data_IF_754197883680
#
_entry.id   IF_754197883680
#
_cell.length_a   1.000
_cell.length_b   1.000
_cell.length_c   1.000
_cell.angle_alpha   90.00
_cell.angle_beta   90.00
_cell.angle_gamma   90.00
#
_symmetry.space_group_name_H-M   'P 1'
#
loop_
_entity.id
_entity.type
_entity.pdbx_description
1 polymer ?
#
# COMPACT_ATOMS: atom_id res chain seq x y z
N UNK A 1 9.95 64.58 38.27
CA UNK A 1 10.53 62.74 38.71
C UNK A 1 9.93 62.18 37.61
N UNK A 2 9.77 61.38 36.48
CA UNK A 2 9.30 61.12 35.62
C UNK A 2 9.68 59.37 35.26
N UNK A 3 8.71 58.76 35.49
CA UNK A 3 8.76 56.97 35.73
C UNK A 3 8.82 56.58 34.06
N UNK A 4 9.86 56.35 33.40
CA UNK A 4 10.06 55.97 32.19
C UNK A 4 9.42 54.64 32.74
N UNK A 5 8.57 54.01 32.14
CA UNK A 5 7.72 52.50 32.45
C UNK A 5 8.40 51.82 30.95
N UNK A 6 9.15 51.42 30.61
CA UNK A 6 9.57 50.58 29.16
C UNK A 6 8.35 49.43 28.94
N UNK A 7 8.01 49.80 28.28
CA UNK A 7 6.99 48.70 27.37
C UNK A 7 7.56 47.85 26.27
N UNK A 8 7.76 47.04 27.04
CA UNK A 8 9.16 45.95 26.16
C UNK A 8 8.76 44.51 26.26
N UNK A 9 7.88 44.35 26.79
CA UNK A 9 7.92 42.53 27.24
C UNK A 9 6.48 42.04 26.17
N UNK A 10 5.91 42.50 26.05
CA UNK A 10 4.72 41.57 24.85
C UNK A 10 5.30 40.83 23.92
N UNK A 11 6.35 41.35 23.41
CA UNK A 11 7.01 40.96 21.82
C UNK A 11 7.21 40.03 22.24
N UNK A 12 8.53 39.74 22.64
CA UNK A 12 9.36 38.85 23.64
C UNK A 12 8.47 37.29 23.42
N UNK A 13 7.87 37.42 24.20
CA UNK A 13 6.42 36.03 24.76
C UNK A 13 5.82 35.53 23.49
N UNK A 14 5.24 36.77 22.61
CA UNK A 14 4.62 36.21 21.10
C UNK A 14 5.69 35.89 20.14
N UNK A 15 7.04 36.24 19.96
CA UNK A 15 7.94 35.52 19.24
C UNK A 15 8.24 33.81 19.52
N UNK A 16 8.74 33.96 21.04
CA UNK A 16 8.60 32.38 21.95
C UNK A 16 7.40 31.37 21.38
N UNK A 17 6.07 31.85 21.55
CA UNK A 17 5.15 31.35 21.59
C UNK A 17 4.80 30.89 19.56
N UNK A 18 5.33 31.80 18.96
CA UNK A 18 5.30 31.52 17.74
C UNK A 18 6.06 30.02 17.19
N UNK A 19 7.50 30.44 17.65
CA UNK A 19 8.76 29.50 17.42
C UNK A 19 8.18 27.84 18.38
N UNK A 20 7.11 27.61 19.22
CA UNK A 20 7.15 26.73 19.50
C UNK A 20 5.69 26.17 18.92
N UNK A 21 5.11 26.61 17.84
CA UNK A 21 4.26 26.08 17.29
C UNK A 21 4.47 25.61 15.97
N UNK A 22 5.69 26.23 15.30
CA UNK A 22 6.05 25.55 14.11
C UNK A 22 7.33 24.34 13.88
N UNK A 23 6.59 23.57 14.82
CA UNK A 23 7.56 22.23 15.89
C UNK A 23 6.75 21.04 15.14
N UNK A 24 4.90 21.39 15.20
CA UNK A 24 4.31 19.99 14.80
C UNK A 24 5.30 19.07 13.09
N UNK A 25 6.16 18.88 12.76
CA UNK A 25 6.22 18.51 11.05
C UNK A 25 5.82 17.14 12.11
N UNK A 26 4.76 16.82 11.62
CA UNK A 26 4.25 15.69 11.55
C UNK A 26 5.11 14.32 10.54
N UNK A 27 5.75 13.85 12.13
CA UNK A 27 7.25 12.62 11.01
C UNK A 27 6.00 11.58 10.46
N UNK A 28 6.54 11.88 8.84
CA UNK A 28 6.29 11.17 7.80
C UNK A 28 6.63 9.48 7.98
N UNK A 29 6.36 8.36 7.68
CA UNK A 29 6.18 6.96 8.17
C UNK A 29 7.65 6.96 6.57
N UNK A 30 8.67 6.55 7.29
CA UNK A 30 9.61 6.45 5.91
C UNK A 30 9.44 6.03 5.19
N UNK A 31 9.91 5.89 3.61
CA UNK A 31 9.64 4.29 2.68
C UNK A 31 10.77 3.87 3.02
N UNK A 32 10.62 2.19 3.10
CA UNK A 32 11.94 1.57 3.11
C UNK A 32 12.37 1.52 1.77
N UNK A 33 13.54 1.08 1.38
CA UNK A 33 14.51 0.29 0.34
C UNK A 33 13.77 -0.54 -0.52
N UNK A 34 13.67 -0.51 -1.68
CA UNK A 34 13.09 -1.56 -2.31
C UNK A 34 14.57 -2.64 -2.61
N UNK A 35 14.45 -3.64 -1.53
CA UNK A 35 15.95 -4.32 -1.47
C UNK A 35 15.14 -5.40 -2.08
N UNK A 36 13.97 -6.07 -2.14
CA UNK A 36 13.24 -7.51 -2.46
C UNK A 36 12.10 -6.98 -3.18
N UNK A 37 10.94 -8.24 -4.08
CA UNK A 37 10.04 -7.44 -4.39
C UNK A 37 8.56 -8.22 -3.19
N UNK A 38 8.93 -8.52 -2.44
CA UNK A 38 8.59 -8.73 -1.12
C UNK A 38 8.69 -7.88 -0.31
N UNK A 39 8.37 -6.97 0.70
CA UNK A 39 8.88 -6.21 1.92
C UNK A 39 7.89 -6.51 3.26
N UNK A 40 8.02 -7.63 4.05
CA UNK A 40 7.52 -7.36 5.31
C UNK A 40 7.57 -7.24 6.40
N UNK A 41 7.55 -6.15 6.91
CA UNK A 41 8.51 -5.38 8.07
C UNK A 41 7.47 -5.74 9.13
N UNK A 42 6.06 -6.22 9.35
CA UNK A 42 5.23 -7.49 10.43
C UNK A 42 5.27 -8.74 10.70
N UNK A 43 6.29 -9.29 10.02
CA UNK A 43 6.59 -10.83 10.12
C UNK A 43 4.93 -11.43 9.99
N UNK A 44 4.53 -11.23 9.22
CA UNK A 44 3.29 -11.64 8.66
C UNK A 44 3.36 -12.69 7.43
N UNK A 45 4.34 -13.07 6.91
CA UNK A 45 4.46 -13.86 6.02
C UNK A 45 5.89 -14.75 6.61
N UNK A 46 5.64 -16.06 6.34
CA UNK A 46 6.57 -17.12 6.71
C UNK A 46 7.56 -16.99 5.55
N UNK A 47 8.84 -17.25 5.71
CA UNK A 47 9.81 -17.32 4.70
C UNK A 47 9.80 -18.23 3.72
N UNK A 48 9.18 -19.12 3.98
CA UNK A 48 8.73 -19.61 2.53
C UNK A 48 7.79 -19.42 1.35
N UNK A 49 6.56 -18.14 2.67
CA UNK A 49 5.40 -17.84 1.68
C UNK A 49 6.17 -16.42 1.21
N UNK A 50 6.81 -15.89 1.33
CA UNK A 50 7.93 -15.00 0.81
C UNK A 50 8.89 -15.48 -0.39
N UNK A 51 9.42 -16.45 0.01
CA UNK A 51 10.54 -17.23 -1.62
C UNK A 51 9.40 -17.17 -2.56
N UNK A 52 8.23 -17.90 -2.15
CA UNK A 52 7.27 -17.71 -3.42
C UNK A 52 7.10 -16.90 -4.26
N UNK A 53 6.76 -15.90 -3.13
CA UNK A 53 6.01 -14.62 -3.89
C UNK A 53 7.09 -14.30 -4.79
N UNK A 54 8.53 -14.24 -4.52
CA UNK A 54 9.63 -13.83 -5.15
C UNK A 54 10.09 -14.04 -6.00
N UNK A 55 9.71 -15.34 -6.43
CA UNK A 55 9.72 -16.45 -7.62
C UNK A 55 8.79 -16.24 -8.50
N UNK A 56 7.55 -15.97 -7.91
CA UNK A 56 6.52 -15.55 -8.75
C UNK A 56 6.21 -14.32 -9.25
N UNK A 57 6.30 -13.31 -8.51
CA UNK A 57 7.31 -11.54 -9.41
C UNK A 57 7.97 -11.74 -10.46
N UNK A 58 9.18 -12.42 -9.90
CA UNK A 58 10.73 -12.25 -10.57
C UNK A 58 10.13 -13.42 -12.31
N UNK A 59 9.28 -14.27 -12.34
CA UNK A 59 9.04 -14.91 -13.42
C UNK A 59 7.89 -14.08 -14.09
N UNK A 60 7.22 -13.36 -13.56
CA UNK A 60 6.07 -12.26 -14.21
C UNK A 60 6.93 -11.37 -14.64
N UNK A 61 8.09 -10.50 -14.68
CA UNK A 61 8.95 -9.65 -14.52
C UNK A 61 9.47 -9.87 -15.92
N UNK A 62 10.13 -11.85 -15.77
CA UNK A 62 10.99 -11.99 -16.82
C UNK A 62 10.05 -12.28 -18.10
N UNK A 63 8.76 -12.40 -18.00
CA UNK A 63 8.19 -13.14 -19.15
C UNK A 63 7.59 -11.88 -19.65
N UNK A 64 6.93 -10.65 -18.90
CA UNK A 64 6.44 -9.77 -19.63
C UNK A 64 7.15 -8.54 -18.67
N UNK A 65 8.05 -8.23 -18.28
CA UNK A 65 8.87 -7.18 -17.98
C UNK A 65 8.07 -5.90 -17.18
N UNK A 66 6.73 -6.11 -16.86
CA UNK A 66 5.94 -5.88 -15.50
C UNK A 66 6.46 -5.85 -14.03
N UNK A 67 6.57 -4.98 -13.15
CA UNK A 67 7.13 -5.22 -11.64
C UNK A 67 6.07 -5.07 -10.63
N UNK A 68 6.09 -5.94 -10.37
CA UNK A 68 5.17 -6.16 -9.08
C UNK A 68 6.25 -6.29 -8.04
N UNK A 69 5.46 -5.65 -7.05
CA UNK A 69 5.80 -5.54 -5.56
C UNK A 69 4.35 -5.58 -4.36
N UNK A 70 4.91 -5.81 -3.11
CA UNK A 70 4.50 -6.57 -2.38
C UNK A 70 5.41 -5.23 -0.90
N UNK A 71 4.63 -4.64 -0.38
CA UNK A 71 4.46 -4.21 1.04
C UNK A 71 3.84 -4.73 2.53
N UNK A 72 4.01 -4.95 3.15
CA UNK A 72 3.58 -5.32 4.31
C UNK A 72 4.50 -4.43 5.53
N UNK A 73 3.22 -3.40 6.24
CA UNK A 73 4.09 -2.54 7.50
C UNK A 73 2.58 -2.55 8.40
N UNK A 74 3.51 -2.02 9.31
CA UNK A 74 2.39 -1.93 10.59
C UNK A 74 1.47 -0.87 10.24
N UNK A 75 2.05 0.46 9.83
CA UNK A 75 0.88 1.64 9.91
C UNK A 75 1.28 2.38 8.87
N UNK A 76 0.53 3.28 8.13
CA UNK A 76 0.70 4.50 7.47
C UNK A 76 0.55 5.79 7.69
N UNK A 77 0.57 6.14 9.38
CA UNK A 77 -0.21 6.84 9.67
C UNK A 77 0.94 8.00 10.21
N UNK A 78 0.95 9.32 9.84
CA UNK A 78 -0.42 10.13 9.72
C UNK A 78 -1.10 10.38 8.79
N UNK A 79 -0.25 9.53 7.42
CA UNK A 79 -0.65 9.61 6.24
C UNK A 79 -1.95 8.35 5.78
N UNK A 80 -2.44 8.94 4.90
CA UNK A 80 -3.28 7.81 4.50
C UNK A 80 -2.81 6.73 3.64
N UNK A 81 -3.59 5.35 3.41
CA UNK A 81 -2.77 4.70 2.36
C UNK A 81 -2.67 5.04 1.07
N UNK A 82 -3.73 5.91 0.53
CA UNK A 82 -3.54 6.41 -0.33
C UNK A 82 -2.20 7.25 -0.36
N UNK A 83 -2.20 8.51 0.36
CA UNK A 83 -1.33 9.26 0.44
C UNK A 83 0.32 8.28 -0.01
N UNK A 84 0.30 7.67 1.02
CA UNK A 84 1.75 6.84 1.59
C UNK A 84 1.80 5.70 0.12
N UNK A 85 0.48 5.26 0.21
CA UNK A 85 1.15 4.38 -1.46
C UNK A 85 1.85 4.83 -3.00
N UNK A 86 1.24 6.12 -3.37
CA UNK A 86 1.91 7.17 -4.03
C UNK A 86 2.89 7.50 -3.55
N UNK A 87 3.58 7.69 -2.70
CA UNK A 87 4.82 8.07 -2.35
C UNK A 87 6.01 7.49 -2.52
N UNK A 88 5.54 5.73 -1.93
CA UNK A 88 6.18 4.36 -1.96
C UNK A 88 6.54 4.33 -3.88
N UNK A 89 5.31 4.07 -4.65
CA UNK A 89 5.23 4.10 -5.79
C UNK A 89 6.32 4.77 -6.61
N UNK A 90 6.07 6.14 -6.47
CA UNK A 90 7.36 7.17 -6.62
C UNK A 90 8.45 7.06 -6.45
N UNK A 91 8.61 6.74 -5.47
CA UNK A 91 9.97 6.08 -4.77
C UNK A 91 10.42 5.31 -5.18
N UNK A 92 9.72 4.08 -5.54
CA UNK A 92 10.79 3.09 -5.75
C UNK A 92 10.90 2.68 -7.50
N UNK A 93 9.43 3.85 -7.97
CA UNK A 93 9.82 3.52 -9.46
C UNK A 93 9.79 2.45 -10.42
N UNK A 94 8.40 1.71 -9.95
CA UNK A 94 8.06 0.28 -10.30
C UNK A 94 8.16 0.06 -11.88
N UNK A 95 8.27 -0.34 -12.63
CA UNK A 95 7.87 -0.75 -13.92
C UNK A 95 9.09 -0.14 -14.62
N UNK A 96 8.92 -0.22 -15.64
CA UNK A 96 10.10 0.20 -17.45
C UNK A 96 9.53 1.66 -17.45
N UNK A 97 10.40 2.46 -17.69
CA UNK A 97 10.94 3.86 -17.07
C UNK A 97 9.75 4.48 -18.45
N UNK A 98 9.62 3.89 -19.72
CA UNK A 98 8.10 4.83 -20.74
C UNK A 98 7.38 3.69 -20.81
N UNK A 99 7.13 2.67 -19.95
CA UNK A 99 5.88 1.55 -20.10
C UNK A 99 5.03 2.42 -18.95
N UNK A 100 5.40 2.23 -18.19
CA UNK A 100 5.17 2.57 -16.44
C UNK A 100 4.04 1.29 -15.84
N UNK A 101 4.53 0.12 -16.17
CA UNK A 101 4.04 -1.19 -16.13
C UNK A 101 4.43 -1.57 -14.68
N UNK A 102 4.02 -0.99 -13.30
CA UNK A 102 4.50 -1.19 -12.27
C UNK A 102 3.28 -0.90 -11.71
N UNK A 103 2.89 -2.54 -10.63
CA UNK A 103 2.25 -1.89 -9.50
C UNK A 103 2.77 -2.44 -7.68
N UNK A 104 1.84 -2.26 -7.13
CA UNK A 104 2.87 -2.59 -5.78
C UNK A 104 1.49 -2.83 -4.89
N UNK A 105 1.00 -4.21 -4.15
CA UNK A 105 0.69 -4.28 -2.86
C UNK A 105 0.83 -3.80 -2.23
N UNK A 106 0.03 -3.01 -1.31
CA UNK A 106 0.23 -2.65 0.17
C UNK A 106 -0.77 -2.90 1.38
N UNK A 107 -0.03 -3.79 1.96
CA UNK A 107 -0.78 -3.53 3.52
C UNK A 107 -0.46 -2.94 4.82
N UNK A 108 -1.64 -2.01 4.96
CA UNK A 108 -1.00 -1.64 6.97
C UNK A 108 -1.93 -2.51 7.93
N UNK A 109 -1.24 -2.98 8.60
CA UNK A 109 -1.90 -4.00 8.83
C UNK A 109 -2.86 -3.43 10.36
N UNK A 110 -2.01 -2.87 11.21
CA UNK A 110 -2.57 -2.16 12.17
C UNK A 110 -3.83 -1.08 12.08
N UNK A 111 -3.90 -0.62 10.77
CA UNK A 111 -4.67 0.71 10.09
C UNK A 111 -5.83 -0.70 9.98
N UNK A 112 -5.62 -1.40 9.53
CA UNK A 112 -6.57 -2.36 8.68
C UNK A 112 -6.88 -2.04 7.29
N UNK A 113 -5.82 -0.97 6.74
CA UNK A 113 -6.10 -1.09 5.19
C UNK A 113 -5.33 -1.55 4.29
N UNK A 114 -5.57 -1.85 3.29
CA UNK A 114 -5.31 -2.08 2.13
C UNK A 114 -4.90 -1.02 1.19
N UNK A 115 -4.08 -1.37 -0.24
CA UNK A 115 -4.33 -0.72 -1.22
C UNK A 115 -3.39 -1.50 -2.80
N UNK A 116 -3.83 -1.36 -4.10
CA UNK A 116 -2.76 -1.70 -5.04
C UNK A 116 -3.02 -0.25 -5.95
N UNK A 117 -1.62 0.16 -5.95
CA UNK A 117 -1.67 0.93 -6.55
C UNK A 117 -0.65 0.64 -8.36
N UNK A 118 -1.67 1.16 -9.43
CA UNK A 118 -1.27 0.52 -10.85
C UNK A 118 -0.48 1.56 -11.49
N UNK A 119 0.46 1.77 -12.80
CA UNK A 119 1.37 2.50 -13.01
C UNK A 119 0.14 2.38 -14.31
N UNK A 120 0.55 3.37 -15.11
CA UNK A 120 -0.32 3.80 -16.47
C UNK A 120 -0.36 2.93 -17.49
N UNK A 121 0.84 1.72 -17.35
CA UNK A 121 1.06 1.31 -18.88
C UNK A 121 0.08 -0.50 -18.20
N UNK A 122 -0.17 -0.59 -16.95
CA UNK A 122 -1.01 -1.61 -16.46
C UNK A 122 -2.49 -1.16 -16.59
N UNK A 123 -2.78 -0.13 -16.43
CA UNK A 123 -4.67 0.35 -15.82
C UNK A 123 -5.40 -0.46 -17.14
N UNK A 124 -4.99 -0.82 -18.45
CA UNK A 124 -5.43 -1.47 -19.25
C UNK A 124 -5.99 -3.20 -19.22
N UNK A 125 -5.36 -3.65 -17.74
CA UNK A 125 -5.43 -4.93 -17.79
C UNK A 125 -5.76 -4.79 -16.38
N UNK A 126 -5.38 -4.23 -15.32
CA UNK A 126 -5.55 -3.76 -13.83
C UNK A 126 -6.11 -2.25 -13.62
N UNK A 127 -7.12 -2.03 -14.10
CA UNK A 127 -7.72 -1.07 -14.04
C UNK A 127 -8.36 -0.89 -12.75
N UNK A 128 -7.92 0.46 -12.03
CA UNK A 128 -8.68 1.09 -10.36
C UNK A 128 -10.23 -0.01 -10.14
N UNK A 129 -11.31 -0.99 -10.84
CA UNK A 129 -12.57 -1.58 -10.27
C UNK A 129 -12.19 -2.80 -10.26
N UNK A 130 -10.71 -3.08 -11.23
CA UNK A 130 -10.24 -4.60 -11.09
C UNK A 130 -9.46 -4.56 -9.83
N UNK A 131 -8.41 -3.61 -9.73
CA UNK A 131 -7.69 -3.55 -7.90
C UNK A 131 -8.72 -3.53 -6.77
N UNK A 132 -10.27 -2.62 -6.84
CA UNK A 132 -11.08 -2.94 -6.04
C UNK A 132 -11.80 -4.76 -6.12
N UNK A 133 -11.90 -4.74 -7.17
CA UNK A 133 -12.29 -6.49 -6.92
C UNK A 133 -11.55 -7.32 -6.45
N UNK A 134 -9.91 -7.36 -6.51
CA UNK A 134 -9.48 -8.09 -6.23
C UNK A 134 -8.76 -7.77 -4.40
N UNK A 135 -9.26 -6.67 -4.13
CA UNK A 135 -9.42 -6.44 -2.58
C UNK A 135 -10.57 -6.49 -1.74
N UNK A 136 -11.72 -6.39 -2.22
CA UNK A 136 -13.23 -7.01 -1.65
C UNK A 136 -13.14 -8.37 -2.05
N UNK A 137 -12.70 -8.63 -2.88
CA UNK A 137 -13.70 -9.97 -3.05
C UNK A 137 -12.58 -11.16 -3.07
N UNK A 138 -11.24 -11.22 -3.15
CA UNK A 138 -10.24 -11.98 -2.69
C UNK A 138 -9.54 -11.66 -1.87
N UNK A 139 -8.65 -10.85 -1.47
CA UNK A 139 -7.66 -9.95 -0.18
C UNK A 139 -8.62 -9.89 1.27
N UNK A 140 -9.60 -9.11 1.39
CA UNK A 140 -10.58 -8.53 2.92
C UNK A 140 -11.23 -10.51 3.48
N UNK A 141 -11.86 -10.66 2.11
CA UNK A 141 -12.24 -12.33 2.91
C UNK A 141 -11.57 -13.48 3.74
N UNK A 142 -9.98 -13.58 3.16
CA UNK A 142 -8.74 -14.09 3.37
C UNK A 142 -8.69 -13.14 5.04
N UNK A 143 -8.71 -12.13 4.96
CA UNK A 143 -7.99 -10.89 6.15
C UNK A 143 -8.93 -10.96 7.75
N UNK A 144 -10.20 -10.94 7.24
CA UNK A 144 -11.35 -11.34 8.29
C UNK A 144 -10.98 -12.59 8.73
N UNK A 145 -10.82 -13.72 8.48
CA UNK A 145 -10.60 -15.00 8.64
C UNK A 145 -8.90 -15.21 9.74
N UNK A 146 -8.39 -14.11 9.68
CA UNK A 146 -7.40 -13.89 10.46
C UNK A 146 -5.90 -14.59 9.15
N UNK A 147 -6.25 -15.11 8.21
CA UNK A 147 -5.43 -15.95 7.09
C UNK A 147 -4.10 -14.63 6.12
N UNK A 148 -3.92 -14.00 7.01
CA UNK A 148 -3.06 -12.61 6.22
C UNK A 148 -2.03 -13.10 4.46
N UNK A 149 -1.46 -14.28 5.44
CA UNK A 149 -0.39 -14.82 3.95
C UNK A 149 -1.48 -15.30 3.15
N UNK A 150 -2.35 -16.04 3.39
CA UNK A 150 -3.37 -16.82 2.24
C UNK A 150 -4.09 -15.65 1.48
N UNK A 151 -4.26 -14.61 1.67
CA UNK A 151 -5.06 -13.31 1.33
C UNK A 151 -4.18 -12.90 0.33
N UNK A 152 -2.89 -12.34 1.33
CA UNK A 152 -1.99 -11.62 -0.17
C UNK A 152 -1.30 -12.62 -1.25
N UNK A 153 -1.12 -13.71 -0.61
CA UNK A 153 -0.95 -14.76 -2.26
C UNK A 153 -2.12 -14.47 -3.15
N UNK A 154 -3.32 -14.86 -2.83
CA UNK A 154 -3.95 -15.01 -3.73
C UNK A 154 -4.29 -13.55 -4.55
N UNK A 155 -4.58 -12.80 -3.52
CA UNK A 155 -4.56 -11.04 -4.57
C UNK A 155 -3.47 -11.15 -5.36
N UNK A 156 -2.30 -11.26 -5.12
CA UNK A 156 -0.79 -11.33 -5.90
C UNK A 156 -1.00 -12.23 -7.20
N UNK A 157 -1.73 -13.47 -7.00
CA UNK A 157 -2.01 -13.93 -7.80
C UNK A 157 -3.01 -13.48 -8.95
N UNK A 158 -4.10 -13.28 -8.46
CA UNK A 158 -4.50 -12.70 -9.18
C UNK A 158 -4.36 -11.45 -9.97
N UNK A 159 -3.57 -10.31 -9.31
CA UNK A 159 -2.46 -9.69 -10.22
C UNK A 159 -2.10 -10.05 -11.10
N UNK A 160 -1.41 -10.68 -11.30
CA UNK A 160 -0.19 -11.37 -12.06
C UNK A 160 -0.91 -12.29 -13.22
N UNK A 161 -2.25 -12.72 -12.89
CA UNK A 161 -3.06 -13.21 -13.59
C UNK A 161 -3.73 -12.12 -14.92
N UNK A 162 -4.18 -11.50 -14.27
CA UNK A 162 -4.87 -10.09 -14.93
C UNK A 162 -3.52 -9.91 -16.25
N UNK A 163 -2.33 -9.40 -15.26
CA UNK A 163 -1.46 -8.99 -16.21
C UNK A 163 -1.06 -9.76 -17.37
N UNK A 164 -1.07 -11.00 -16.88
CA UNK A 164 -0.89 -12.12 -17.78
C UNK A 164 -1.58 -12.03 -19.18
N UNK A 165 -2.78 -10.83 -19.06
CA UNK A 165 -4.35 -11.45 -20.20
C UNK A 165 -5.21 -12.20 -19.60
N UNK A 166 -5.17 -13.15 -18.78
CA UNK A 166 -6.12 -13.85 -18.00
C UNK A 166 -7.15 -12.73 -17.63
N UNK A 167 -8.40 -13.49 -17.62
CA UNK A 167 -9.64 -13.52 -16.80
C UNK A 167 -9.60 -13.96 -15.52
N UNK A 168 -10.03 -12.58 -14.27
CA UNK A 168 -9.99 -13.21 -12.74
C UNK A 168 -11.11 -14.22 -12.82
N UNK A 169 -11.05 -15.32 -11.57
CA UNK A 169 -12.29 -16.26 -11.51
C UNK A 169 -13.27 -15.86 -11.23
N UNK A 170 -15.07 -15.93 -11.96
CA UNK A 170 -16.07 -15.23 -11.24
C UNK A 170 -15.91 -15.40 -9.94
N UNK A 171 -16.50 -14.71 -9.02
CA UNK A 171 -16.96 -15.08 -7.58
C UNK A 171 -18.06 -16.41 -6.95
N UNK A 172 -17.69 -17.27 -7.18
CA UNK A 172 -18.40 -18.82 -6.76
C UNK A 172 -19.52 -17.74 -6.33
N UNK A 173 -20.86 -17.23 -6.48
CA UNK A 173 -22.00 -16.88 -6.33
C UNK A 173 -22.46 -17.85 -5.15
N UNK A 174 -22.36 -17.82 -3.90
CA UNK A 174 -23.07 -18.61 -2.97
C UNK A 174 -24.66 -18.95 -3.15
N UNK A 175 -24.68 -19.97 -3.57
CA UNK A 175 -25.52 -20.54 -4.18
C UNK A 175 -26.24 -20.96 -2.39
N UNK A 176 -27.51 -19.99 -2.42
CA UNK A 176 -28.32 -19.97 -1.24
C UNK A 176 -29.47 -21.18 -1.54
N UNK A 177 -28.88 -22.09 -0.71
CA UNK A 177 -29.49 -22.91 -0.46
C UNK A 177 -30.28 -23.20 0.64
N UNK A 178 -31.57 -22.69 0.00
CA UNK A 178 -32.50 -22.44 1.13
C UNK A 178 -33.69 -21.57 0.58
N UNK A 179 -34.75 -22.74 0.28
CA UNK A 179 -35.92 -22.74 0.38
C UNK A 179 -36.47 -23.94 -0.49
N UNK A 180 -36.68 -25.06 0.18
CA UNK A 180 -37.52 -26.11 -0.21
C UNK A 180 -38.27 -26.13 1.09
N UNK A 181 -39.63 -25.62 1.35
CA UNK A 181 -40.44 -26.00 2.30
C UNK A 181 -41.14 -26.78 1.35
#
# INVERSE_FOLDING_TARGET
MALNIRIWQPIGLAAVFFLLIVNLSWAQIAVPELKSRVIDLTATLSSTDIARLEQKLAALEKEKGSQVAVLILPTTQPESIEQYSIRVAEHWQLGRRKVDDGALLIVAKNDRALRIEVGYGLEGVLPDARAKQIIEQIIIPQFKNNNFSLGIEAGVDAMVRLIQGESLPLPTAKRNSGLSA
#
